data_IF_901151638180
#
_entry.id   IF_901151638180
#
_cell.length_a   1.000
_cell.length_b   1.000
_cell.length_c   1.000
_cell.angle_alpha   90.00
_cell.angle_beta   90.00
_cell.angle_gamma   90.00
#
_symmetry.space_group_name_H-M   'P 1'
#
loop_
_entity.id
_entity.type
_entity.pdbx_description
1 polymer ?
#
# COMPACT_ATOMS: atom_id res chain seq x y z
N UNK A 1 -32.50 29.84 19.49
CA UNK A 1 -32.62 28.29 18.54
C UNK A 1 -30.66 28.10 18.14
N UNK A 2 -29.80 27.18 19.51
CA UNK A 2 -29.24 26.76 19.13
C UNK A 2 -29.39 25.44 17.62
N UNK A 3 -28.79 25.67 16.46
CA UNK A 3 -28.81 24.83 15.30
C UNK A 3 -28.07 23.59 16.42
N UNK A 4 -28.96 22.41 15.91
CA UNK A 4 -28.66 21.20 17.09
C UNK A 4 -27.62 20.40 15.63
N UNK A 5 -27.03 20.59 15.02
CA UNK A 5 -26.65 20.43 13.83
C UNK A 5 -25.31 21.96 13.23
N UNK A 6 -24.25 21.20 12.74
CA UNK A 6 -23.18 22.30 12.40
C UNK A 6 -23.26 21.73 10.76
N UNK A 7 -22.66 22.99 10.01
CA UNK A 7 -22.62 22.76 8.65
C UNK A 7 -21.75 21.39 7.96
N UNK A 8 -20.68 20.90 8.91
CA UNK A 8 -20.22 19.96 9.14
C UNK A 8 -20.68 18.75 9.42
N UNK A 9 -21.83 18.58 10.32
CA UNK A 9 -22.71 17.64 10.24
C UNK A 9 -23.35 17.14 8.77
N UNK A 10 -23.67 17.71 7.62
CA UNK A 10 -23.96 17.79 6.64
C UNK A 10 -23.11 16.97 5.44
N UNK A 11 -24.23 16.27 4.59
CA UNK A 11 -23.63 15.98 3.40
C UNK A 11 -23.03 16.38 2.41
N UNK A 12 -21.68 16.63 1.72
CA UNK A 12 -21.08 17.07 0.99
C UNK A 12 -21.78 17.46 -0.70
N UNK A 13 -22.21 16.12 -0.56
CA UNK A 13 -22.93 15.67 -2.15
C UNK A 13 -24.43 15.81 -2.14
N UNK A 14 -25.12 15.62 -0.70
CA UNK A 14 -26.63 15.91 -0.67
C UNK A 14 -26.84 16.71 0.76
N UNK A 15 -27.25 18.14 -0.35
CA UNK A 15 -27.99 19.25 0.15
C UNK A 15 -29.26 19.34 1.36
N UNK A 16 -28.81 19.12 2.36
CA UNK A 16 -29.88 18.66 3.88
C UNK A 16 -29.86 17.18 3.75
N UNK A 17 -29.10 16.34 3.83
CA UNK A 17 -29.02 15.02 4.47
C UNK A 17 -27.80 15.28 5.29
N UNK A 18 -27.96 14.78 6.65
CA UNK A 18 -27.01 14.41 7.74
C UNK A 18 -26.24 13.57 7.00
N UNK A 19 -24.51 13.90 7.38
CA UNK A 19 -23.60 12.92 7.00
C UNK A 19 -23.71 11.32 7.50
N UNK A 20 -23.84 10.40 7.45
CA UNK A 20 -24.17 9.00 7.40
C UNK A 20 -22.76 8.44 7.49
N UNK A 21 -21.58 9.30 7.21
CA UNK A 21 -20.00 8.52 6.71
C UNK A 21 -20.30 7.40 5.48
N UNK A 22 -21.06 7.19 4.54
CA UNK A 22 -21.22 6.10 3.46
C UNK A 22 -20.06 6.47 2.56
N UNK A 23 -19.00 7.41 2.42
CA UNK A 23 -17.58 7.51 1.73
C UNK A 23 -18.19 7.95 0.07
N UNK A 24 -19.51 8.31 -0.50
CA UNK A 24 -19.85 8.40 -1.71
C UNK A 24 -19.11 9.75 -2.66
N UNK A 25 -18.82 10.68 -1.48
CA UNK A 25 -18.20 12.17 -1.54
C UNK A 25 -17.02 11.73 -2.02
N UNK A 26 -15.87 10.72 -1.66
CA UNK A 26 -14.46 10.42 -1.88
C UNK A 26 -14.49 9.22 -3.51
N UNK A 27 -15.69 8.79 -4.02
CA UNK A 27 -16.18 8.25 -4.86
C UNK A 27 -15.99 9.38 -5.97
N UNK A 28 -16.71 10.45 -5.72
CA UNK A 28 -16.93 11.25 -7.14
C UNK A 28 -15.93 11.93 -7.04
N UNK A 29 -14.65 12.16 -6.27
CA UNK A 29 -13.70 13.05 -6.47
C UNK A 29 -12.22 12.19 -7.56
N UNK A 30 -12.45 11.06 -7.06
CA UNK A 30 -11.81 9.53 -7.97
C UNK A 30 -10.99 9.42 -6.63
N UNK A 31 -10.70 9.47 -5.59
CA UNK A 31 -9.67 9.57 -4.56
C UNK A 31 -10.04 8.15 -3.95
N UNK A 32 -9.81 7.44 -4.58
CA UNK A 32 -9.05 5.73 -4.03
C UNK A 32 -7.67 6.46 -3.94
N UNK A 33 -7.50 7.57 -3.12
CA UNK A 33 -5.63 7.95 -2.65
C UNK A 33 -5.84 8.40 -1.42
N UNK A 34 -6.74 8.35 -0.34
CA UNK A 34 -6.49 8.71 1.26
C UNK A 34 -5.65 7.93 1.17
N UNK A 35 -4.70 8.45 1.68
CA UNK A 35 -3.41 7.71 2.01
C UNK A 35 -3.48 6.64 2.76
N UNK A 36 -3.63 5.08 2.40
CA UNK A 36 -3.60 4.04 3.73
C UNK A 36 -2.69 4.33 4.28
N UNK A 37 -2.22 4.83 5.53
CA UNK A 37 -0.91 4.97 6.45
C UNK A 37 -0.71 2.98 7.17
N UNK A 38 -0.09 2.74 6.03
CA UNK A 38 0.63 1.13 6.44
C UNK A 38 0.41 1.05 7.84
N UNK A 39 0.56 1.89 8.85
CA UNK A 39 0.42 1.74 10.30
C UNK A 39 -1.25 1.69 10.68
N UNK A 40 -1.69 2.03 9.99
CA UNK A 40 -3.44 1.83 10.41
C UNK A 40 -3.63 1.16 9.94
N UNK A 41 -3.08 -0.26 8.85
CA UNK A 41 -3.70 -1.19 8.65
C UNK A 41 -3.14 -2.29 10.08
N UNK A 42 -4.38 -2.43 10.66
CA UNK A 42 -4.27 -2.97 12.07
C UNK A 42 -4.15 -4.73 11.64
N UNK A 43 -2.45 -4.86 12.18
CA UNK A 43 -1.45 -5.98 12.01
C UNK A 43 -2.52 -7.42 12.11
N UNK A 44 -3.32 -7.23 13.07
CA UNK A 44 -3.84 -8.53 13.44
C UNK A 44 -5.49 -7.96 13.18
N UNK A 45 -6.14 -8.15 11.90
CA UNK A 45 -7.45 -8.29 11.80
C UNK A 45 -7.74 -9.75 11.85
N UNK A 46 -8.74 -10.21 12.07
CA UNK A 46 -9.67 -11.44 11.91
C UNK A 46 -9.86 -11.78 10.53
N UNK A 47 -10.30 -10.61 9.68
CA UNK A 47 -9.95 -10.55 8.37
C UNK A 47 -9.06 -11.15 7.93
N UNK A 48 -7.92 -10.76 8.49
CA UNK A 48 -6.27 -11.60 7.88
C UNK A 48 -6.36 -13.35 7.90
N UNK A 49 -7.20 -13.85 8.89
CA UNK A 49 -6.55 -14.92 9.47
C UNK A 49 -7.89 -16.00 8.23
N UNK A 50 -9.26 -15.23 7.56
CA UNK A 50 -9.57 -15.60 7.03
C UNK A 50 -9.32 -15.61 5.37
N UNK A 51 -8.33 -14.91 5.10
CA UNK A 51 -7.54 -14.67 3.81
C UNK A 51 -6.03 -15.37 3.99
N UNK A 52 -5.59 -15.42 5.05
CA UNK A 52 -4.62 -16.24 5.38
C UNK A 52 -5.06 -18.02 4.90
N UNK A 53 -6.43 -18.09 5.66
CA UNK A 53 -7.05 -19.61 5.61
C UNK A 53 -7.28 -20.06 3.82
N UNK A 54 -8.12 -19.04 3.53
CA UNK A 54 -8.42 -18.73 1.80
C UNK A 54 -7.06 -19.48 1.02
N UNK A 55 -5.75 -18.95 0.92
CA UNK A 55 -4.56 -18.44 0.20
C UNK A 55 -4.44 -20.34 0.69
N UNK A 56 -3.75 -20.53 1.84
CA UNK A 56 -3.46 -21.94 2.31
C UNK A 56 -4.31 -22.76 1.44
N UNK A 57 -5.77 -22.92 2.32
CA UNK A 57 -6.65 -23.82 0.80
C UNK A 57 -6.04 -23.72 -0.15
N UNK A 58 -5.81 -23.03 -1.59
CA UNK A 58 -6.06 -22.77 -2.47
C UNK A 58 -4.80 -23.18 -2.79
N UNK A 59 -3.61 -22.82 -1.72
CA UNK A 59 -2.07 -23.43 -2.51
C UNK A 59 -1.94 -25.01 -2.31
N UNK A 60 -2.82 -25.85 -0.99
CA UNK A 60 -2.89 -26.96 -0.87
C UNK A 60 -3.93 -27.55 -2.17
N UNK A 61 -4.39 -26.91 -2.43
CA UNK A 61 -5.65 -27.52 -3.75
C UNK A 61 -5.02 -27.78 -5.20
N UNK A 62 -3.53 -27.04 -5.05
CA UNK A 62 -2.49 -26.82 -5.93
C UNK A 62 -1.73 -28.14 -5.99
N UNK A 63 -1.11 -28.51 -4.71
CA UNK A 63 -0.47 -29.51 -4.15
C UNK A 63 -0.44 -30.87 -4.82
N UNK A 64 -0.12 -31.89 -4.64
CA UNK A 64 -0.03 -33.62 -5.15
C UNK A 64 0.14 -33.82 -3.51
N UNK A 65 -0.71 -35.48 -3.63
CA UNK A 65 -0.75 -36.36 -2.59
C UNK A 65 0.72 -36.13 -1.64
N UNK A 66 1.33 -36.38 -1.84
CA UNK A 66 3.21 -36.71 -1.36
C UNK A 66 3.35 -35.31 -0.95
N UNK A 67 3.20 -34.08 -1.37
CA UNK A 67 3.14 -32.87 -0.78
C UNK A 67 2.54 -32.40 -0.06
N UNK A 68 1.24 -32.87 0.38
CA UNK A 68 0.42 -32.14 0.96
C UNK A 68 0.56 -33.06 2.14
N UNK A 69 1.10 -34.43 2.22
CA UNK A 69 1.48 -35.56 3.25
C UNK A 69 2.53 -34.84 3.89
N UNK A 70 3.76 -34.43 3.30
CA UNK A 70 4.92 -34.20 3.42
C UNK A 70 4.36 -32.41 4.70
N UNK A 71 3.36 -31.29 4.54
CA UNK A 71 3.14 -30.43 4.35
C UNK A 71 2.45 -30.45 6.19
N UNK A 72 1.85 -31.68 6.78
CA UNK A 72 1.12 -32.10 7.21
C UNK A 72 2.29 -32.99 8.39
N UNK A 73 3.50 -33.56 7.82
CA UNK A 73 3.89 -34.26 8.55
C UNK A 73 5.39 -33.33 9.46
N UNK A 74 5.34 -32.23 9.08
CA UNK A 74 6.67 -31.11 9.02
C UNK A 74 5.91 -30.08 9.54
N UNK A 75 4.68 -30.18 9.94
CA UNK A 75 4.09 -29.61 10.40
C UNK A 75 3.97 -27.91 10.34
N UNK A 76 4.41 -27.52 8.92
CA UNK A 76 4.85 -26.61 8.16
C UNK A 76 4.39 -25.13 8.54
N UNK A 77 4.48 -23.85 8.79
CA UNK A 77 4.12 -22.89 8.52
C UNK A 77 3.60 -22.15 6.93
N UNK A 78 2.41 -20.68 6.80
CA UNK A 78 1.96 -20.39 5.42
C UNK A 78 3.18 -19.96 5.07
N UNK A 79 4.04 -19.37 5.55
CA UNK A 79 5.84 -18.77 5.19
C UNK A 79 6.50 -19.54 4.47
N UNK A 80 6.94 -21.11 5.16
CA UNK A 80 7.32 -22.18 5.02
C UNK A 80 7.06 -22.88 3.68
N UNK A 81 5.39 -23.22 3.79
CA UNK A 81 5.02 -23.73 2.47
C UNK A 81 5.20 -22.70 1.32
N UNK A 82 4.76 -21.90 1.28
CA UNK A 82 4.72 -20.74 0.33
C UNK A 82 6.64 -20.60 0.05
N UNK A 83 7.50 -20.65 0.62
CA UNK A 83 8.85 -20.94 0.33
C UNK A 83 8.64 -21.97 -0.61
N UNK A 84 8.52 -23.15 -0.50
CA UNK A 84 8.95 -24.41 -1.12
C UNK A 84 8.45 -24.65 -2.02
N UNK A 85 6.86 -23.84 -1.67
CA UNK A 85 5.96 -24.45 -3.19
C UNK A 85 5.26 -23.36 -4.33
N UNK A 86 5.48 -21.94 -3.36
CA UNK A 86 4.98 -20.79 -3.90
C UNK A 86 5.89 -20.65 -5.55
N UNK A 87 6.52 -20.74 -5.59
CA UNK A 87 7.77 -20.95 -7.37
C UNK A 87 6.73 -21.78 -7.96
N UNK A 88 6.28 -23.00 -7.72
CA UNK A 88 5.64 -24.01 -8.23
C UNK A 88 4.24 -23.28 -8.93
N UNK A 89 3.52 -22.20 -8.33
CA UNK A 89 2.43 -21.43 -9.01
C UNK A 89 2.44 -20.44 -9.87
N UNK A 90 3.61 -20.15 -10.02
CA UNK A 90 4.06 -19.03 -11.01
C UNK A 90 4.03 -19.00 -12.31
N UNK A 91 3.10 -20.38 -12.55
CA UNK A 91 3.01 -20.70 -14.03
C UNK A 91 1.02 -19.72 -14.70
N UNK A 92 1.03 -19.12 -14.12
CA UNK A 92 0.44 -17.74 -14.56
C UNK A 92 1.28 -16.03 -15.07
N UNK A 93 0.89 -16.51 -16.47
CA UNK A 93 2.11 -15.64 -17.30
C UNK A 93 1.36 -13.88 -17.17
N UNK A 94 1.23 -13.38 -15.65
CA UNK A 94 1.21 -12.14 -15.15
C UNK A 94 1.49 -11.44 -14.40
N UNK A 95 2.75 -12.22 -13.47
CA UNK A 95 3.57 -11.51 -13.11
C UNK A 95 5.28 -11.79 -13.20
N UNK A 96 5.97 -12.17 -14.49
CA UNK A 96 7.24 -11.99 -14.49
C UNK A 96 7.79 -10.69 -14.04
N UNK A 97 8.29 -10.70 -12.75
CA UNK A 97 8.89 -9.83 -12.00
C UNK A 97 10.10 -9.77 -11.09
N UNK A 98 10.74 -10.92 -11.72
CA UNK A 98 12.22 -11.51 -11.42
C UNK A 98 12.55 -10.86 -10.39
N UNK A 99 11.52 -12.24 -9.28
CA UNK A 99 12.64 -12.31 -7.75
C UNK A 99 13.41 -13.73 -7.80
N UNK A 100 14.27 -13.43 -8.76
CA UNK A 100 15.76 -13.86 -8.95
C UNK A 100 16.54 -13.29 -8.13
N UNK A 101 17.29 -13.94 -7.09
CA UNK A 101 19.09 -13.72 -6.64
C UNK A 101 19.40 -13.14 -7.27
N UNK A 102 19.13 -11.97 -7.69
CA UNK A 102 20.22 -10.75 -8.40
C UNK A 102 19.62 -9.33 -8.12
N UNK A 103 19.06 -9.09 -6.73
CA UNK A 103 19.23 -7.46 -6.13
C UNK A 103 20.60 -7.44 -6.08
N UNK A 104 20.61 -6.43 -7.49
CA UNK A 104 22.05 -6.02 -7.83
C UNK A 104 22.28 -5.31 -6.35
N UNK A 105 23.54 -5.58 -5.79
CA UNK A 105 23.80 -4.32 -5.01
C UNK A 105 23.96 -2.85 -5.06
N UNK A 106 23.51 -2.59 -6.36
CA UNK A 106 23.25 -1.37 -6.70
C UNK A 106 21.58 -1.05 -6.81
N UNK A 107 20.45 -1.58 -6.44
CA UNK A 107 19.67 -1.70 -6.01
C UNK A 107 19.10 -0.77 -4.75
N UNK A 108 19.29 0.39 -5.30
CA UNK A 108 19.15 1.54 -3.70
C UNK A 108 17.44 1.94 -3.84
N UNK A 109 16.95 1.69 -2.50
CA UNK A 109 15.56 1.78 -2.76
C UNK A 109 15.11 3.56 -2.69
N UNK A 110 14.51 3.81 -3.33
CA UNK A 110 14.23 5.79 -3.25
C UNK A 110 13.13 5.98 -2.26
N UNK A 111 13.23 5.06 -1.36
CA UNK A 111 12.14 5.25 0.23
C UNK A 111 13.36 5.77 1.10
N UNK A 112 14.48 5.01 0.72
CA UNK A 112 15.61 5.28 1.34
C UNK A 112 16.49 7.24 1.73
N UNK A 113 15.91 7.81 0.52
CA UNK A 113 16.46 8.80 0.16
C UNK A 113 15.03 9.70 0.81
N UNK A 114 14.23 9.74 0.76
CA UNK A 114 12.93 10.39 0.90
C UNK A 114 13.39 10.95 2.56
N UNK A 115 13.39 12.28 2.14
CA UNK A 115 13.17 12.98 3.43
C UNK A 115 11.79 13.71 3.64
N UNK A 116 11.07 14.41 4.66
CA UNK A 116 9.59 14.85 5.00
C UNK A 116 10.72 16.40 5.29
N UNK A 117 9.94 17.07 4.55
CA UNK A 117 10.17 18.79 4.21
C UNK A 117 10.02 19.54 5.83
N UNK A 118 9.45 19.11 6.47
CA UNK A 118 9.55 19.34 7.46
C UNK A 118 10.81 19.23 8.80
N UNK A 119 11.46 17.76 8.40
CA UNK A 119 12.41 17.42 8.87
C UNK A 119 13.90 18.02 8.90
N UNK A 120 13.77 18.40 7.15
CA UNK A 120 14.88 19.41 6.65
C UNK A 120 14.80 20.99 7.32
N UNK A 121 14.95 21.04 8.79
CA UNK A 121 15.16 22.37 9.33
C UNK A 121 15.77 23.86 8.65
N UNK A 122 16.85 23.24 7.86
CA UNK A 122 17.94 24.22 7.21
C UNK A 122 16.66 24.92 5.94
N UNK A 123 15.93 24.06 5.16
CA UNK A 123 15.53 25.06 4.04
C UNK A 123 14.32 25.99 4.01
N UNK A 124 14.47 26.67 3.97
CA UNK A 124 13.41 28.18 3.93
C UNK A 124 12.38 28.09 3.53
N UNK A 125 11.26 27.93 3.27
CA UNK A 125 10.29 28.11 1.78
C UNK A 125 10.66 28.75 0.54
N UNK A 126 12.04 29.66 0.96
CA UNK A 126 12.03 30.65 -0.31
C UNK A 126 12.75 29.82 -1.11
N UNK A 127 14.19 28.75 -0.43
CA UNK A 127 15.23 28.32 -1.14
C UNK A 127 14.68 27.42 -1.57
N UNK A 128 13.08 26.47 -1.42
CA UNK A 128 12.88 25.11 -1.95
C UNK A 128 12.41 25.50 -3.00
N UNK A 129 11.40 26.74 -3.34
CA UNK A 129 10.45 27.45 -4.80
C UNK A 129 11.96 27.33 -5.46
N UNK A 130 12.93 28.19 -5.23
CA UNK A 130 14.13 28.61 -6.00
C UNK A 130 15.30 27.29 -6.91
N UNK A 131 15.42 26.14 -5.92
CA UNK A 131 15.62 25.19 -6.10
C UNK A 131 15.42 23.88 -6.66
N UNK A 132 13.82 23.93 -7.09
CA UNK A 132 13.13 23.30 -7.42
C UNK A 132 12.35 23.94 -8.31
N UNK A 133 11.44 23.09 -9.54
CA UNK A 133 10.08 23.28 -10.68
C UNK A 133 9.33 22.55 -10.39
N UNK A 134 7.92 23.19 -10.45
CA UNK A 134 6.86 22.47 -10.12
C UNK A 134 6.68 21.82 -11.96
N UNK A 135 6.63 20.31 -11.96
CA UNK A 135 6.37 19.30 -13.46
C UNK A 135 5.13 18.95 -13.14
N UNK A 136 4.06 18.79 -12.15
CA UNK A 136 2.83 18.36 -12.20
C UNK A 136 2.53 19.16 -10.94
N UNK A 137 1.27 19.03 -10.92
CA UNK A 137 0.28 19.34 -9.25
C UNK A 137 1.26 18.43 -7.85
N UNK A 138 1.84 18.91 -7.47
CA UNK A 138 2.57 18.45 -6.15
C UNK A 138 3.90 17.58 -6.28
N UNK A 139 4.37 17.44 -7.84
CA UNK A 139 5.08 16.49 -8.24
C UNK A 139 6.44 17.84 -8.40
N UNK A 140 7.54 18.19 -7.88
CA UNK A 140 8.83 19.21 -8.11
C UNK A 140 9.98 18.14 -8.33
N UNK A 141 11.04 19.12 -9.19
CA UNK A 141 11.60 18.36 -9.63
C UNK A 141 13.27 19.19 -9.21
N UNK A 142 14.44 18.79 -9.13
CA UNK A 142 15.49 19.58 -7.96
C UNK A 142 15.99 20.23 -9.67
N UNK A 143 16.42 21.76 -10.03
CA UNK A 143 16.91 21.96 -11.05
C UNK A 143 18.50 21.94 -10.70
N UNK A 144 19.03 21.13 -11.62
CA UNK A 144 20.82 20.82 -11.58
C UNK A 144 21.66 22.36 -12.53
N UNK A 145 22.05 23.43 -11.22
CA UNK A 145 22.87 24.01 -11.74
C UNK A 145 23.33 23.78 -12.03
N UNK A 146 24.13 24.05 -13.60
CA UNK A 146 25.36 23.56 -14.34
C UNK A 146 26.17 25.14 -13.64
N UNK A 147 27.25 24.29 -13.11
CA UNK A 147 28.67 25.54 -12.70
C UNK A 147 29.19 25.67 -14.05
#
# INVERSE_FOLDING_TARGET
MGYKYTDDDYCDIYENKICDNCGKCLELEGIDTKAIRIEDIAKTQEENSVLEEEFLEDLKASLDEAELEEIEEENMDLDEIYKKFGSSLNNSDDFNGGLEEDIDEEYEDAFDHMEYIDEIAALNDIDFEEMTEEVYPGVRRFIKKEI
#
